data_IF_564188969705
#
_entry.id   IF_564188969705
#
_cell.length_a   1.000
_cell.length_b   1.000
_cell.length_c   1.000
_cell.angle_alpha   90.00
_cell.angle_beta   90.00
_cell.angle_gamma   90.00
#
_symmetry.space_group_name_H-M   'P 1'
#
loop_
_entity.id
_entity.type
_entity.pdbx_description
1 polymer ?
#
# COMPACT_ATOMS: atom_id res chain seq x y z
N UNK A 1 -14.08 -9.07 -21.17
CA UNK A 1 -14.27 -10.01 -20.16
C UNK A 1 -13.50 -8.89 -19.23
N UNK A 2 -13.68 -9.10 -18.00
CA UNK A 2 -12.88 -8.05 -16.91
C UNK A 2 -12.21 -8.90 -16.56
N UNK A 3 -10.77 -8.22 -16.79
CA UNK A 3 -9.51 -8.28 -15.94
C UNK A 3 -9.93 -8.75 -14.23
N UNK A 4 -9.84 -10.23 -14.01
CA UNK A 4 -10.13 -10.25 -12.10
C UNK A 4 -9.01 -9.26 -11.22
N UNK A 5 -9.70 -8.63 -10.69
CA UNK A 5 -8.45 -8.34 -9.58
C UNK A 5 -7.92 -9.19 -8.81
N UNK A 6 -6.94 -9.71 -8.53
CA UNK A 6 -6.03 -10.43 -7.92
C UNK A 6 -5.70 -9.31 -6.72
N UNK A 7 -6.17 -10.25 -5.58
CA UNK A 7 -6.04 -9.24 -4.45
C UNK A 7 -5.50 -10.47 -3.71
N UNK A 8 -4.23 -9.59 -2.81
CA UNK A 8 -3.44 -10.60 -1.91
C UNK A 8 -3.35 -9.74 -0.59
N UNK A 9 -3.09 -10.86 0.32
CA UNK A 9 -2.55 -9.40 2.01
C UNK A 9 -1.25 -9.62 2.32
N UNK A 10 -0.40 -9.19 2.62
CA UNK A 10 0.75 -8.78 3.31
C UNK A 10 0.86 -8.05 4.74
N UNK A 11 1.67 -8.19 5.30
CA UNK A 11 1.41 -7.99 6.56
C UNK A 11 3.19 -7.12 6.86
N UNK A 12 2.82 -5.56 7.02
CA UNK A 12 3.91 -4.60 7.21
C UNK A 12 4.06 -4.08 8.68
N UNK A 13 4.58 -3.85 9.23
CA UNK A 13 4.56 -3.52 10.74
C UNK A 13 4.03 -3.89 11.83
N UNK A 14 3.16 -4.64 11.55
CA UNK A 14 2.19 -5.32 12.37
C UNK A 14 0.79 -4.89 12.05
N UNK A 15 0.65 -4.35 10.72
CA UNK A 15 -0.12 -3.82 9.87
C UNK A 15 -0.78 -4.81 8.26
N UNK A 16 -1.74 -5.20 8.67
CA UNK A 16 -2.41 -6.25 7.16
C UNK A 16 -2.66 -4.76 6.42
N UNK A 17 -2.27 -5.56 5.37
CA UNK A 17 -2.05 -4.81 4.12
C UNK A 17 -2.95 -5.56 3.06
N UNK A 18 -4.30 -5.13 2.72
CA UNK A 18 -4.82 -5.68 1.21
C UNK A 18 -4.16 -5.22 0.36
N UNK A 19 -3.60 -5.54 -0.62
CA UNK A 19 -3.01 -5.35 -1.89
C UNK A 19 -4.03 -6.20 -2.87
N UNK A 20 -4.80 -5.29 -3.84
CA UNK A 20 -5.96 -5.27 -5.36
C UNK A 20 -4.88 -4.96 -6.44
N UNK A 21 -4.45 -5.95 -7.28
CA UNK A 21 -4.19 -5.17 -8.64
C UNK A 21 -4.77 -5.95 -9.55
N UNK A 22 -5.23 -4.99 -10.70
CA UNK A 22 -5.84 -5.47 -11.97
C UNK A 22 -4.39 -5.13 -13.07
N UNK A 23 -4.78 -6.06 -14.07
CA UNK A 23 -3.63 -5.78 -15.20
C UNK A 23 -4.93 -5.65 -16.32
N UNK A 24 -4.13 -4.81 -17.27
CA UNK A 24 -4.71 -3.98 -18.16
C UNK A 24 -6.29 -3.32 -17.95
N UNK A 25 -5.81 -2.09 -16.76
CA UNK A 25 -7.32 -1.24 -16.11
C UNK A 25 -7.92 -0.83 -17.51
N UNK A 26 -8.65 -0.42 -17.97
CA UNK A 26 -9.61 0.35 -18.83
C UNK A 26 -9.25 0.09 -20.52
N UNK A 27 -8.30 -0.87 -20.52
CA UNK A 27 -7.90 -1.27 -21.89
C UNK A 27 -6.65 -0.48 -22.51
N UNK A 28 -6.31 0.34 -21.04
CA UNK A 28 -4.61 1.57 -21.48
C UNK A 28 -3.23 1.26 -21.26
N UNK A 29 -3.43 -0.25 -21.18
CA UNK A 29 -1.67 -0.85 -20.92
C UNK A 29 -1.42 -0.05 -19.68
N UNK A 30 -2.30 0.29 -18.31
CA UNK A 30 -2.14 0.78 -17.23
C UNK A 30 -2.66 -0.55 -16.50
N UNK A 31 -1.72 -0.76 -14.98
CA UNK A 31 -2.17 -1.10 -14.19
C UNK A 31 -2.75 -0.64 -12.77
N UNK A 32 -3.90 -1.51 -12.43
CA UNK A 32 -4.21 -0.21 -11.37
C UNK A 32 -4.14 -0.99 -10.23
N UNK A 33 -3.50 -0.47 -9.00
CA UNK A 33 -3.16 -1.28 -7.44
C UNK A 33 -3.75 -0.29 -6.79
N UNK A 34 -4.79 -1.05 -5.98
CA UNK A 34 -4.88 -0.29 -4.56
C UNK A 34 -4.67 -1.47 -3.25
N UNK A 35 -4.31 -0.34 -2.53
CA UNK A 35 -3.66 -0.49 -1.39
C UNK A 35 -4.99 -0.42 0.08
N UNK A 36 -5.37 -1.21 0.45
CA UNK A 36 -6.12 -1.18 1.78
C UNK A 36 -5.78 -1.50 2.87
N UNK A 37 -5.77 -1.12 3.99
CA UNK A 37 -5.12 -0.95 5.73
C UNK A 37 -6.16 -0.46 6.05
N UNK A 38 -7.01 -1.31 7.42
CA UNK A 38 -7.78 -0.98 8.10
C UNK A 38 -6.96 0.53 9.14
N UNK A 39 -5.77 0.21 9.04
CA UNK A 39 -5.31 1.41 9.98
C UNK A 39 -4.64 2.34 9.14
N UNK A 40 -4.15 3.46 10.09
CA UNK A 40 -3.26 4.53 9.36
C UNK A 40 -1.79 3.96 8.95
N UNK A 41 -1.84 4.49 7.29
CA UNK A 41 -0.24 4.28 6.82
C UNK A 41 0.41 5.52 6.41
N UNK A 42 1.82 5.43 6.41
CA UNK A 42 2.71 6.54 6.17
C UNK A 42 2.14 7.17 5.46
N UNK A 43 1.38 6.46 4.35
CA UNK A 43 1.32 7.00 2.65
C UNK A 43 0.03 7.56 2.37
N UNK A 44 -1.28 7.21 3.50
CA UNK A 44 -2.63 7.34 3.57
C UNK A 44 -3.18 7.29 4.97
N UNK A 45 -3.90 8.90 5.44
CA UNK A 45 -4.69 9.21 6.52
C UNK A 45 -5.25 7.56 6.84
N UNK A 46 -6.66 7.55 5.48
CA UNK A 46 -7.42 6.51 5.74
C UNK A 46 -7.29 5.17 5.68
N UNK A 47 -6.01 4.82 4.99
CA UNK A 47 -6.08 3.09 4.80
C UNK A 47 -5.72 2.92 3.46
N UNK A 48 -6.53 3.88 2.58
CA UNK A 48 -6.33 3.43 1.20
C UNK A 48 -5.36 4.28 -0.06
N UNK A 49 -5.15 3.65 -0.53
CA UNK A 49 -4.22 4.46 -1.61
C UNK A 49 -4.34 3.61 -3.09
N UNK A 50 -4.26 4.13 -4.26
CA UNK A 50 -4.61 3.74 -5.38
C UNK A 50 -3.23 4.16 -6.44
N UNK A 51 -2.29 3.23 -6.72
CA UNK A 51 -1.37 3.41 -7.26
C UNK A 51 -1.71 3.00 -8.86
N UNK A 52 -1.19 3.63 -9.91
CA UNK A 52 -1.01 3.38 -11.33
C UNK A 52 0.34 3.12 -11.97
N UNK A 53 0.47 2.05 -12.29
CA UNK A 53 2.20 1.47 -13.09
C UNK A 53 1.60 1.40 -14.56
N UNK A 54 2.85 1.40 -15.22
CA UNK A 54 2.62 0.34 -16.50
C UNK A 54 2.97 -1.11 -16.43
N UNK A 55 2.63 -1.35 -17.42
CA UNK A 55 2.14 -3.15 -17.87
C UNK A 55 3.58 -3.66 -17.25
N UNK A 56 4.64 -3.01 -17.64
CA UNK A 56 5.68 -3.94 -17.42
C UNK A 56 6.27 -3.77 -16.09
N UNK A 57 5.69 -3.11 -15.07
CA UNK A 57 6.42 -2.70 -13.79
C UNK A 57 6.65 -3.91 -12.63
N UNK A 58 5.74 -5.07 -12.77
CA UNK A 58 5.92 -5.98 -11.99
C UNK A 58 5.68 -7.68 -12.27
N UNK A 59 6.70 -8.39 -12.40
CA UNK A 59 6.23 -9.68 -13.12
C UNK A 59 5.56 -10.63 -11.97
N UNK A 60 5.36 -10.54 -10.96
CA UNK A 60 5.24 -11.43 -9.61
C UNK A 60 4.45 -10.44 -8.49
N UNK A 61 3.40 -11.26 -8.07
CA UNK A 61 2.63 -10.19 -6.81
C UNK A 61 3.95 -9.88 -5.89
N UNK A 62 5.26 -11.17 -5.72
CA UNK A 62 6.42 -10.76 -4.96
C UNK A 62 7.07 -9.26 -5.10
N UNK A 63 7.08 -9.07 -6.45
CA UNK A 63 7.69 -7.77 -6.98
C UNK A 63 6.51 -6.74 -6.09
N UNK A 64 5.33 -6.77 -6.31
CA UNK A 64 4.38 -5.66 -5.96
C UNK A 64 4.32 -5.21 -4.51
N UNK A 65 4.69 -6.58 -3.64
CA UNK A 65 4.66 -6.56 -2.08
C UNK A 65 6.11 -6.03 -2.08
N UNK A 66 7.66 -6.09 -2.70
CA UNK A 66 8.67 -5.61 -2.13
C UNK A 66 8.35 -4.18 -2.72
N UNK A 67 7.55 -3.58 -3.03
CA UNK A 67 7.72 -1.84 -4.00
C UNK A 67 6.99 -1.44 -2.91
N UNK A 68 5.83 -2.25 -2.71
CA UNK A 68 4.79 -1.68 -1.32
C UNK A 68 5.39 -1.17 -0.31
N UNK A 69 6.24 -2.41 0.55
CA UNK A 69 7.10 -2.43 1.73
C UNK A 69 7.92 -1.36 1.45
N UNK A 70 8.89 -1.09 0.64
CA UNK A 70 9.66 -0.25 0.65
C UNK A 70 9.17 1.09 -0.06
N UNK A 71 7.87 1.71 -0.50
CA UNK A 71 7.71 2.64 -0.05
C UNK A 71 6.75 3.24 1.51
N UNK A 72 6.34 2.11 1.77
CA UNK A 72 5.72 2.17 3.30
C UNK A 72 7.11 2.65 3.89
N UNK A 73 8.02 1.81 3.78
CA UNK A 73 9.32 2.47 4.49
C UNK A 73 9.93 4.05 4.27
N UNK A 74 10.08 4.09 3.11
CA UNK A 74 10.59 5.24 3.04
C UNK A 74 9.44 6.63 3.39
N UNK A 75 8.00 6.48 3.33
CA UNK A 75 6.88 7.52 3.46
C UNK A 75 6.78 7.16 5.49
N UNK A 76 7.55 6.01 6.08
CA UNK A 76 7.77 5.60 7.44
C UNK A 76 9.04 6.81 8.12
N UNK A 77 9.65 7.15 6.94
CA UNK A 77 10.71 7.80 7.69
C UNK A 77 10.61 9.58 7.05
N UNK A 78 9.59 9.77 6.79
CA UNK A 78 8.79 10.72 7.04
C UNK A 78 8.68 11.88 8.46
N UNK A 79 9.10 12.69 8.82
CA UNK A 79 9.10 13.06 10.10
C UNK A 79 7.44 13.52 10.53
N UNK A 80 6.24 13.63 9.67
CA UNK A 80 5.04 13.53 9.76
C UNK A 80 4.91 12.34 10.73
N UNK A 81 4.83 11.17 9.46
CA UNK A 81 4.74 9.74 10.19
C UNK A 81 5.51 9.56 11.92
N UNK A 82 6.40 9.81 11.97
CA UNK A 82 7.52 10.01 13.29
C UNK A 82 6.68 10.50 14.40
N UNK A 83 6.47 11.57 14.11
CA UNK A 83 5.46 12.45 14.98
C UNK A 83 3.88 11.62 15.34
N UNK A 84 3.49 11.60 14.40
CA UNK A 84 1.97 10.42 14.94
C UNK A 84 2.46 9.02 15.60
N UNK A 85 3.80 8.47 15.26
CA UNK A 85 3.81 7.18 16.09
C UNK A 85 4.16 7.35 17.75
N UNK A 86 4.98 8.63 17.74
CA UNK A 86 5.21 9.52 19.36
C UNK A 86 3.90 9.97 19.78
N UNK A 87 3.29 10.46 18.68
CA UNK A 87 1.91 10.96 19.65
C UNK A 87 1.12 9.99 19.99
N UNK A 88 0.94 8.67 19.27
CA UNK A 88 0.13 7.53 19.38
C UNK A 88 0.71 6.22 20.40
N UNK A 89 1.75 6.76 20.87
CA UNK A 89 2.75 5.89 22.36
C UNK A 89 2.18 7.06 23.09
N UNK A 90 1.94 8.06 22.87
CA UNK A 90 2.13 9.22 24.03
C UNK A 90 0.76 9.11 24.94
N UNK A 91 -0.57 9.20 23.87
CA UNK A 91 -1.81 8.96 24.26
C UNK A 91 -2.13 7.66 25.36
N UNK A 92 -0.97 6.82 25.09
CA UNK A 92 -1.47 5.60 26.08
C UNK A 92 -1.33 6.01 27.69
N UNK A 93 -0.76 7.16 28.11
CA UNK A 93 -0.49 7.84 29.53
C UNK A 93 -1.68 8.70 30.70
N UNK A 94 -2.96 7.98 30.04
CA UNK A 94 -4.12 8.83 30.82
C UNK A 94 -4.85 8.00 31.58
#
# INVERSE_FOLDING_TARGET
>A
MAEEYETFTLVWADRTIAVSHQTNWLGSGHWHIELRCDQRLPITTTGYRSIFVPQAAFADDAEIEAFVVALLDEAAQSKNWLAYLEDSKQLKFF
#
